data_IF_550960829559
#
_entry.id   IF_550960829559
#
_cell.length_a   1.000
_cell.length_b   1.000
_cell.length_c   1.000
_cell.angle_alpha   90.00
_cell.angle_beta   90.00
_cell.angle_gamma   90.00
#
_symmetry.space_group_name_H-M   'P 1'
#
loop_
_entity.id
_entity.type
_entity.pdbx_description
1 polymer ?
#
# COMPACT_ATOMS: atom_id res chain seq x y z
N UNK A 1 3.17 24.08 33.76
CA UNK A 1 2.50 22.71 33.81
C UNK A 1 1.78 23.33 32.30
N UNK A 2 2.57 22.52 31.32
CA UNK A 2 2.33 22.62 30.04
C UNK A 2 1.60 21.10 29.60
N UNK A 3 0.36 21.10 29.48
CA UNK A 3 -0.56 19.95 29.43
C UNK A 3 -0.22 19.19 27.78
N UNK A 4 0.22 18.80 27.77
CA UNK A 4 0.59 17.82 26.64
C UNK A 4 -0.63 16.78 26.28
N UNK A 5 -1.34 17.77 25.72
CA UNK A 5 -2.85 17.17 24.79
C UNK A 5 -1.96 16.61 23.56
N UNK A 6 -0.83 15.45 23.22
CA UNK A 6 -1.42 14.54 22.49
C UNK A 6 -2.71 13.88 22.08
N UNK A 7 -3.57 14.46 21.10
CA UNK A 7 -4.68 14.13 20.75
C UNK A 7 -4.77 12.45 20.50
N UNK A 8 -5.22 11.86 21.33
CA UNK A 8 -4.80 10.14 21.05
C UNK A 8 -6.53 10.16 19.62
N UNK A 9 -5.61 9.73 18.78
CA UNK A 9 -6.33 8.98 17.74
C UNK A 9 -7.70 8.46 17.96
N UNK A 10 -8.91 9.18 17.71
CA UNK A 10 -10.18 9.08 18.03
C UNK A 10 -10.49 7.89 16.69
N UNK A 11 -9.98 6.44 16.55
CA UNK A 11 -10.94 5.94 15.51
C UNK A 11 -12.17 5.19 15.96
N UNK A 12 -13.16 4.94 14.99
CA UNK A 12 -14.52 4.31 14.90
C UNK A 12 -14.50 2.82 14.44
N UNK A 13 -15.36 2.93 14.52
CA UNK A 13 -15.86 1.29 13.99
C UNK A 13 -17.21 2.02 12.90
N UNK A 14 -16.73 1.74 11.63
CA UNK A 14 -17.86 2.12 10.60
C UNK A 14 -18.74 0.97 10.12
N UNK A 15 -20.34 0.89 9.85
CA UNK A 15 -20.71 -0.27 9.45
C UNK A 15 -20.53 -0.10 8.23
N UNK A 16 -20.43 -1.18 7.31
CA UNK A 16 -20.61 -0.97 5.62
C UNK A 16 -21.22 -2.26 5.11
N UNK A 17 -22.67 -1.92 6.21
CA UNK A 17 -23.70 -2.71 5.49
C UNK A 17 -23.45 -3.96 5.96
N UNK A 18 -22.66 -5.06 5.70
CA UNK A 18 -22.44 -6.32 5.93
C UNK A 18 -21.50 -6.49 7.43
N UNK A 19 -20.66 -5.87 7.61
CA UNK A 19 -19.95 -5.64 8.42
C UNK A 19 -19.21 -4.41 8.82
N UNK A 20 -18.25 -4.05 10.10
CA UNK A 20 -17.45 -2.86 10.28
C UNK A 20 -16.14 -3.32 9.96
N UNK A 21 -15.88 -1.70 9.48
CA UNK A 21 -14.58 -1.54 9.36
C UNK A 21 -14.06 -0.63 10.38
N UNK A 22 -12.61 -0.50 10.82
CA UNK A 22 -11.91 0.27 11.75
C UNK A 22 -11.58 1.63 11.03
N UNK A 23 -11.52 2.92 11.05
CA UNK A 23 -10.88 3.93 10.55
C UNK A 23 -10.66 5.05 11.58
N UNK A 24 -9.31 6.09 11.34
CA UNK A 24 -9.43 6.99 11.77
C UNK A 24 -9.17 8.18 11.15
N UNK A 25 -9.58 9.32 11.80
CA UNK A 25 -8.82 10.50 11.21
C UNK A 25 -8.10 11.29 11.80
N UNK A 26 -6.90 12.08 11.70
CA UNK A 26 -6.17 12.52 11.82
C UNK A 26 -5.75 13.71 10.78
N UNK A 27 -4.61 14.82 11.43
CA UNK A 27 -4.55 16.25 10.87
C UNK A 27 -5.08 17.48 10.84
N UNK A 28 -4.22 17.79 9.94
CA UNK A 28 -5.07 19.17 9.99
C UNK A 28 -6.58 19.28 9.54
N UNK A 29 -7.50 20.37 9.82
CA UNK A 29 -8.51 20.01 9.02
C UNK A 29 -8.50 20.39 7.45
N UNK A 30 -10.22 19.51 6.67
CA UNK A 30 -9.59 19.42 5.57
C UNK A 30 -10.40 21.04 5.06
N UNK A 31 -9.68 21.29 3.91
CA UNK A 31 -10.50 22.72 3.59
C UNK A 31 -10.78 22.11 2.03
N UNK A 32 -11.97 22.94 2.04
CA UNK A 32 -12.95 22.60 0.31
C UNK A 32 -11.96 22.67 -0.50
N UNK A 33 -11.89 21.30 -1.32
CA UNK A 33 -11.00 21.01 -2.22
C UNK A 33 -9.57 20.54 -2.55
N UNK A 34 -9.68 19.98 -1.05
CA UNK A 34 -8.16 19.54 -0.33
C UNK A 34 -8.10 18.27 -0.35
N UNK A 35 -7.30 17.66 -1.00
CA UNK A 35 -7.59 16.16 -1.13
C UNK A 35 -7.35 15.33 0.14
N UNK A 36 -8.42 14.35 0.33
CA UNK A 36 -7.65 13.38 1.75
C UNK A 36 -6.69 12.53 1.39
N UNK A 37 -5.98 12.01 2.18
CA UNK A 37 -5.02 11.22 2.35
C UNK A 37 -5.03 9.83 2.75
N UNK A 38 -5.86 8.49 1.97
CA UNK A 38 -5.83 7.51 2.20
C UNK A 38 -4.90 6.76 2.37
N UNK A 39 -4.10 6.10 3.17
CA UNK A 39 -3.27 4.77 3.97
C UNK A 39 -3.59 3.72 3.66
N UNK A 40 -3.24 2.97 1.88
CA UNK A 40 -3.25 1.69 1.89
C UNK A 40 -2.63 0.74 2.32
N UNK A 41 -2.74 -0.12 3.23
CA UNK A 41 -1.52 -1.09 3.87
C UNK A 41 -1.19 -2.49 3.18
N UNK A 42 -0.23 -2.67 3.29
CA UNK A 42 0.54 -3.91 2.50
C UNK A 42 -0.40 -5.58 2.95
N UNK A 43 -0.22 -6.10 2.58
CA UNK A 43 -0.34 -7.81 2.65
C UNK A 43 -0.59 -7.82 4.59
N UNK A 44 -1.74 -8.17 5.37
CA UNK A 44 -1.74 -8.67 6.25
C UNK A 44 -0.83 -7.50 7.61
N UNK A 45 -1.16 -6.19 6.74
CA UNK A 45 -0.13 -4.85 7.80
C UNK A 45 -1.78 -4.33 7.84
N UNK A 46 -1.57 -3.23 8.93
CA UNK A 46 -2.23 -2.68 9.66
C UNK A 46 -2.51 -0.96 10.09
N UNK A 47 -3.13 -0.19 10.43
CA UNK A 47 -2.92 0.99 10.51
C UNK A 47 -2.04 1.50 11.29
N UNK A 48 -2.14 0.71 12.69
CA UNK A 48 -1.11 1.29 13.54
C UNK A 48 0.41 0.92 12.65
N UNK A 49 0.79 1.00 11.68
CA UNK A 49 2.15 0.65 10.97
C UNK A 49 2.36 2.23 10.80
N UNK A 50 1.39 2.96 10.57
CA UNK A 50 0.99 3.77 10.07
C UNK A 50 1.42 5.80 10.34
N UNK A 51 1.35 4.93 12.00
CA UNK A 51 1.49 6.00 12.76
C UNK A 51 1.83 7.34 12.57
N UNK A 52 3.40 7.15 12.35
CA UNK A 52 4.44 7.95 12.36
C UNK A 52 4.48 8.74 11.22
N UNK A 53 3.81 8.15 9.56
CA UNK A 53 3.92 8.79 8.56
C UNK A 53 2.68 9.78 9.10
N UNK A 54 1.63 9.32 9.37
CA UNK A 54 0.55 10.22 9.76
C UNK A 54 0.59 11.22 10.22
N UNK A 55 1.39 11.22 11.99
CA UNK A 55 1.66 12.31 12.56
C UNK A 55 2.70 13.63 11.48
N UNK A 56 3.50 12.75 10.49
CA UNK A 56 3.85 14.05 9.59
C UNK A 56 3.49 14.42 8.66
N UNK A 57 2.51 13.78 8.28
CA UNK A 57 1.46 14.16 7.04
C UNK A 57 0.15 15.10 7.62
N UNK A 58 0.28 14.51 8.87
CA UNK A 58 -1.02 15.26 9.66
C UNK A 58 -0.39 16.77 9.98
N UNK A 59 0.45 17.04 9.72
CA UNK A 59 1.06 18.80 9.96
C UNK A 59 0.24 19.22 8.86
N UNK A 60 0.26 19.31 7.89
CA UNK A 60 -0.52 19.78 6.40
C UNK A 60 -1.60 18.86 5.27
N UNK A 61 -1.72 17.93 5.75
CA UNK A 61 -2.97 17.41 5.77
C UNK A 61 -3.88 16.49 6.01
N UNK A 62 -5.34 16.15 6.07
CA UNK A 62 -5.84 15.25 6.52
C UNK A 62 -5.44 13.90 6.08
N UNK A 63 -5.94 13.49 7.32
CA UNK A 63 -5.19 11.88 7.18
C UNK A 63 -6.17 10.59 7.30
N UNK A 64 -6.18 9.50 6.38
CA UNK A 64 -7.43 8.65 6.91
C UNK A 64 -5.88 7.26 7.18
N UNK A 65 -6.06 6.73 8.37
CA UNK A 65 -5.78 5.54 8.31
C UNK A 65 -6.98 4.28 8.93
N UNK A 66 -7.33 3.04 8.21
CA UNK A 66 -8.28 2.16 8.08
C UNK A 66 -7.78 0.49 8.23
N UNK A 67 -8.24 -0.42 8.54
CA UNK A 67 -8.01 -1.58 8.54
C UNK A 67 -9.12 -2.15 7.50
N UNK A 68 -8.09 -3.49 6.55
CA UNK A 68 -9.54 -4.03 5.98
C UNK A 68 -9.64 -4.99 6.92
N UNK A 69 -10.87 -5.36 6.50
CA UNK A 69 -11.59 -6.72 6.52
C UNK A 69 -10.77 -7.89 7.23
N UNK A 70 -11.07 -8.43 8.63
CA UNK A 70 -10.04 -8.90 8.99
C UNK A 70 -8.75 -8.88 9.71
N UNK A 71 -8.48 -7.57 9.21
CA UNK A 71 -7.20 -7.13 9.83
C UNK A 71 -7.45 -6.01 11.16
N UNK A 72 -6.30 -5.69 11.79
CA UNK A 72 -6.14 -4.96 12.77
C UNK A 72 -7.44 -4.81 14.06
N UNK A 73 -8.46 -3.79 13.43
CA UNK A 73 -9.49 -3.68 14.42
C UNK A 73 -10.60 -3.64 13.79
N UNK A 74 -10.63 -4.14 12.23
CA UNK A 74 -11.72 -4.47 11.79
C UNK A 74 -12.71 -5.58 11.82
N UNK A 75 -13.95 -5.56 11.80
CA UNK A 75 -14.27 -6.92 11.70
C UNK A 75 -14.36 -7.79 10.32
N UNK A 76 -14.27 -9.60 10.77
CA UNK A 76 -13.88 -10.70 9.14
C UNK A 76 -15.55 -9.88 8.00
N UNK A 77 -14.82 -9.87 7.32
CA UNK A 77 -15.75 -9.89 6.02
C UNK A 77 -15.97 -11.15 5.46
N UNK A 78 -17.51 -10.90 4.73
CA UNK A 78 -18.36 -12.90 4.34
C UNK A 78 -17.45 -12.76 3.11
N UNK A 79 -16.46 -11.40 2.28
CA UNK A 79 -16.50 -11.90 0.93
C UNK A 79 -14.56 -12.39 1.07
N UNK A 80 -14.29 -12.65 0.16
CA UNK A 80 -12.92 -13.77 -0.17
C UNK A 80 -11.89 -11.80 0.03
N UNK A 81 -10.86 -12.37 0.73
CA UNK A 81 -9.81 -10.77 0.98
C UNK A 81 -8.96 -10.73 -0.42
N UNK A 82 -9.84 -10.20 -1.69
CA UNK A 82 -9.01 -9.94 -2.82
C UNK A 82 -8.77 -8.50 -2.60
N UNK A 83 -8.10 -7.64 -4.12
CA UNK A 83 -8.13 -6.24 -3.70
C UNK A 83 -9.24 -5.67 -4.43
N UNK A 84 -9.83 -6.61 -5.06
CA UNK A 84 -11.02 -6.17 -5.94
C UNK A 84 -12.25 -5.81 -4.73
N UNK A 85 -12.43 -7.06 -3.43
CA UNK A 85 -13.04 -6.77 -2.61
C UNK A 85 -12.79 -5.71 -1.53
N UNK A 86 -11.75 -5.60 -1.26
CA UNK A 86 -10.89 -4.32 -0.52
C UNK A 86 -11.33 -2.92 -1.33
N UNK A 87 -10.97 -3.01 -2.03
CA UNK A 87 -11.49 -1.68 -3.17
C UNK A 87 -12.54 -1.19 -2.85
N UNK A 88 -13.66 -2.17 -3.00
CA UNK A 88 -15.03 -2.23 -2.80
C UNK A 88 -15.36 -1.13 -1.45
N UNK A 89 -14.66 -2.23 -0.29
CA UNK A 89 -15.17 -2.02 1.06
C UNK A 89 -14.35 -0.98 1.30
N UNK A 90 -13.03 -0.54 0.83
CA UNK A 90 -13.03 1.13 1.27
C UNK A 90 -13.80 1.88 0.86
N UNK A 91 -14.53 1.95 -0.81
CA UNK A 91 -15.96 2.86 -1.02
C UNK A 91 -16.59 3.05 -0.38
N UNK A 92 -17.01 2.15 0.23
CA UNK A 92 -18.07 1.66 1.33
C UNK A 92 -17.64 2.27 2.53
N UNK A 93 -16.58 2.29 3.20
CA UNK A 93 -16.39 2.66 4.30
C UNK A 93 -16.33 4.26 4.27
N UNK A 94 -15.53 5.03 3.27
CA UNK A 94 -15.42 6.18 3.26
C UNK A 94 -16.88 6.94 2.96
N UNK A 95 -17.36 6.10 1.77
CA UNK A 95 -19.04 6.91 2.20
C UNK A 95 -20.34 6.66 3.77
N UNK A 96 -20.00 5.53 4.24
CA UNK A 96 -20.13 5.50 5.57
C UNK A 96 -19.62 6.28 6.79
N UNK A 97 -18.27 6.93 6.26
CA UNK A 97 -18.01 7.56 7.06
C UNK A 97 -18.16 9.29 6.78
N UNK A 98 -18.42 9.62 5.83
CA UNK A 98 -18.93 10.96 4.97
C UNK A 98 -17.85 11.32 4.53
N UNK A 99 -16.97 10.76 4.30
CA UNK A 99 -15.23 11.01 3.53
C UNK A 99 -15.69 11.19 2.10
N UNK A 100 -15.55 12.09 1.81
CA UNK A 100 -15.71 12.57 0.27
C UNK A 100 -14.70 13.02 -0.97
N UNK A 101 -14.25 12.67 -1.88
CA UNK A 101 -13.50 12.65 -2.72
C UNK A 101 -13.30 14.47 -2.98
N UNK A 102 -11.58 14.93 -3.09
CA UNK A 102 -10.93 14.37 -4.06
C UNK A 102 -10.27 13.45 -3.09
N UNK A 103 -9.36 12.84 -3.39
CA UNK A 103 -9.01 11.21 -2.78
C UNK A 103 -7.25 11.67 -3.21
N UNK A 104 -6.09 10.98 -2.42
CA UNK A 104 -5.07 11.24 -2.13
C UNK A 104 -4.67 9.52 -1.96
N UNK A 105 -4.13 8.42 -2.78
CA UNK A 105 -4.01 6.94 -2.17
C UNK A 105 -3.05 6.91 -2.20
N UNK A 106 -2.39 6.70 -0.65
CA UNK A 106 -0.87 6.20 -0.49
C UNK A 106 -0.47 4.72 -0.31
N UNK A 107 0.03 4.02 -0.83
CA UNK A 107 -0.40 2.71 -1.08
C UNK A 107 1.08 2.25 -1.03
N UNK A 108 1.19 1.13 -0.14
CA UNK A 108 2.38 -0.14 0.70
C UNK A 108 2.18 -1.30 0.36
N UNK A 109 3.48 -1.33 -0.68
CA UNK A 109 3.65 -3.01 -1.13
C UNK A 109 2.14 -3.90 -1.53
N UNK A 110 1.50 -4.67 -1.20
CA UNK A 110 -0.19 -5.40 -1.33
C UNK A 110 -0.97 -3.97 -1.80
N UNK A 111 -1.16 -2.72 -1.22
CA UNK A 111 -1.60 -1.86 -1.22
C UNK A 111 -1.72 -1.33 -2.17
N UNK A 112 -0.92 -1.16 -3.04
CA UNK A 112 -0.44 -0.72 -4.72
C UNK A 112 -1.35 -0.91 -5.06
N UNK A 113 -1.79 -2.81 -5.39
CA UNK A 113 -2.33 -3.57 -5.93
C UNK A 113 -3.98 -3.11 -5.59
N UNK A 114 -4.18 -2.81 -4.67
CA UNK A 114 -6.18 -2.61 -4.01
C UNK A 114 -5.80 -1.11 -4.91
N UNK A 115 -4.87 -0.20 -4.31
CA UNK A 115 -5.00 0.73 -4.79
C UNK A 115 -5.35 1.28 -6.68
N UNK A 116 -4.44 0.66 -7.00
CA UNK A 116 -5.01 0.15 -8.46
C UNK A 116 -6.44 -0.14 -8.48
N UNK A 117 -7.16 -1.27 -8.23
CA UNK A 117 -8.23 -1.59 -8.05
C UNK A 117 -9.35 -0.51 -7.71
N UNK A 118 -8.81 0.26 -6.61
CA UNK A 118 -9.83 1.49 -6.65
C UNK A 118 -9.71 2.53 -7.77
N UNK A 119 -8.74 2.83 -8.12
CA UNK A 119 -8.90 3.63 -9.60
C UNK A 119 -9.16 3.27 -10.53
N UNK A 120 -9.76 1.54 -10.88
CA UNK A 120 -10.23 1.23 -11.82
C UNK A 120 -11.87 1.17 -11.57
N UNK A 121 -12.29 0.83 -10.57
CA UNK A 121 -13.59 1.39 -9.97
C UNK A 121 -14.24 2.73 -9.74
N UNK A 122 -13.42 3.83 -9.53
CA UNK A 122 -13.82 4.68 -8.80
C UNK A 122 -12.84 5.75 -9.67
N UNK A 123 -12.37 5.77 -10.53
CA UNK A 123 -11.52 6.57 -11.53
C UNK A 123 -11.63 8.27 -11.06
N UNK A 124 -13.06 8.70 -10.65
CA UNK A 124 -13.28 10.27 -10.88
C UNK A 124 -12.80 10.27 -8.89
N UNK A 125 -12.59 9.35 -8.11
CA UNK A 125 -12.56 9.86 -6.92
C UNK A 125 -10.87 10.16 -6.84
N UNK A 126 -10.29 10.06 -7.47
CA UNK A 126 -8.87 9.74 -7.24
C UNK A 126 -7.72 10.96 -7.59
N UNK A 127 -7.63 11.15 -7.28
CA UNK A 127 -6.64 12.48 -8.01
C UNK A 127 -4.97 12.89 -7.58
N UNK A 128 -5.05 11.66 -7.23
CA UNK A 128 -3.00 11.65 -7.47
C UNK A 128 -3.14 10.51 -6.48
N UNK A 129 -1.85 9.95 -6.44
CA UNK A 129 -1.22 8.63 -5.75
C UNK A 129 0.32 8.58 -5.63
N UNK A 130 0.45 7.65 -4.17
CA UNK A 130 2.08 7.69 -3.85
C UNK A 130 2.05 6.01 -4.14
N UNK A 131 2.93 5.59 -4.63
CA UNK A 131 3.10 4.20 -4.61
C UNK A 131 4.64 4.04 -3.85
N UNK A 132 4.52 3.36 -2.44
CA UNK A 132 5.58 3.30 -1.36
C UNK A 132 6.26 1.78 -1.97
N UNK A 133 7.23 1.62 -2.53
CA UNK A 133 7.56 0.39 -2.45
C UNK A 133 6.60 -1.13 -2.63
N UNK A 134 5.45 -0.30 -3.66
CA UNK A 134 4.15 -0.81 -3.76
C UNK A 134 4.24 -2.42 -5.23
N UNK A 135 3.67 -3.29 -4.92
CA UNK A 135 3.23 -4.50 -5.35
C UNK A 135 3.11 -4.41 -7.07
N UNK A 136 2.88 -5.08 -7.65
CA UNK A 136 2.46 -4.87 -9.33
C UNK A 136 1.99 -6.77 -9.77
N UNK A 137 1.26 -6.24 -10.32
CA UNK A 137 0.80 -7.94 -11.61
C UNK A 137 1.84 -8.70 -11.62
N UNK A 138 3.20 -8.04 -11.84
CA UNK A 138 3.93 -8.45 -12.35
C UNK A 138 4.85 -9.68 -11.06
N UNK A 139 4.32 -9.20 -9.85
CA UNK A 139 5.02 -9.82 -8.91
C UNK A 139 4.85 -11.59 -9.06
N UNK A 140 3.68 -11.97 -9.57
CA UNK A 140 3.71 -13.73 -9.98
C UNK A 140 4.48 -13.91 -11.28
N UNK A 141 5.71 -13.03 -11.57
CA UNK A 141 6.92 -13.36 -12.37
C UNK A 141 7.74 -13.83 -11.44
N UNK A 142 8.03 -13.19 -10.62
CA UNK A 142 9.12 -13.22 -9.27
C UNK A 142 8.92 -14.56 -8.41
N UNK A 143 7.67 -14.81 -8.14
CA UNK A 143 7.59 -15.81 -7.34
C UNK A 143 7.15 -17.11 -8.31
N UNK A 144 7.36 -17.18 -9.50
CA UNK A 144 7.01 -18.50 -10.29
C UNK A 144 8.33 -19.69 -10.42
N UNK A 145 8.50 -19.79 -9.30
CA UNK A 145 9.56 -20.82 -8.79
C UNK A 145 9.10 -21.94 -7.83
N UNK A 146 8.62 -23.72 -8.42
CA UNK A 146 7.96 -24.38 -7.52
C UNK A 146 8.59 -24.84 -6.62
N UNK A 147 9.98 -24.74 -6.32
CA UNK A 147 11.10 -24.95 -4.82
C UNK A 147 10.80 -23.75 -4.02
N UNK A 148 10.12 -22.73 -4.42
CA UNK A 148 10.84 -21.58 -3.87
C UNK A 148 9.36 -21.42 -2.70
N UNK A 149 10.12 -21.31 -0.99
CA UNK A 149 9.24 -21.03 -0.29
C UNK A 149 10.08 -20.35 0.58
N UNK A 150 9.68 -19.11 1.20
CA UNK A 150 10.81 -18.14 1.85
C UNK A 150 10.32 -18.51 2.95
N UNK A 151 9.10 -19.02 3.70
CA UNK A 151 8.79 -18.85 4.96
C UNK A 151 9.53 -20.35 5.47
N UNK A 152 10.03 -21.37 4.60
CA UNK A 152 10.51 -22.56 5.24
C UNK A 152 12.09 -22.36 5.20
N UNK A 153 12.98 -21.47 4.61
CA UNK A 153 14.09 -20.66 4.54
C UNK A 153 14.04 -19.82 5.73
N UNK A 154 13.20 -19.17 6.01
CA UNK A 154 12.81 -18.41 7.49
C UNK A 154 12.64 -18.93 8.39
N UNK A 155 11.45 -19.97 8.15
CA UNK A 155 11.52 -21.36 9.54
C UNK A 155 10.94 -20.63 10.76
N UNK A 156 11.48 -20.90 11.73
CA UNK A 156 11.06 -19.85 12.96
C UNK A 156 11.16 -18.63 13.80
N UNK A 157 12.27 -18.17 12.42
CA UNK A 157 12.90 -16.80 12.80
C UNK A 157 12.42 -15.59 12.10
N UNK A 158 12.16 -14.58 13.92
CA UNK A 158 10.89 -13.81 12.93
C UNK A 158 11.29 -12.32 12.70
N UNK A 159 11.33 -12.36 11.02
CA UNK A 159 11.51 -11.52 10.51
C UNK A 159 12.00 -10.38 10.61
N UNK A 160 11.53 -9.59 11.86
CA UNK A 160 11.31 -8.00 12.08
C UNK A 160 12.71 -7.89 12.29
N UNK A 161 13.39 -9.32 13.12
CA UNK A 161 14.63 -9.33 13.68
C UNK A 161 15.68 -9.36 13.15
N UNK A 162 15.73 -10.24 12.16
CA UNK A 162 16.45 -10.95 11.02
C UNK A 162 16.94 -9.71 10.04
N UNK A 163 15.46 -8.84 9.67
CA UNK A 163 15.94 -7.84 9.04
C UNK A 163 16.45 -6.34 9.28
N UNK A 164 16.52 -6.60 10.60
CA UNK A 164 16.66 -5.82 11.31
C UNK A 164 15.54 -4.32 11.49
N UNK A 165 14.48 -4.54 11.00
CA UNK A 165 12.97 -3.60 11.17
C UNK A 165 13.07 -3.25 12.35
N UNK A 166 13.02 -3.94 13.37
CA UNK A 166 12.53 -3.52 14.59
C UNK A 166 13.67 -2.44 15.19
N UNK A 167 15.09 -1.98 15.15
CA UNK A 167 15.98 -1.07 15.30
C UNK A 167 16.05 -0.05 14.53
N UNK A 168 15.18 -0.24 13.23
CA UNK A 168 15.30 0.74 12.36
C UNK A 168 13.92 1.74 11.83
N UNK A 169 13.09 1.03 12.50
CA UNK A 169 11.39 1.76 13.01
C UNK A 169 11.29 3.05 13.16
N UNK A 170 10.95 4.05 13.10
CA UNK A 170 10.48 4.71 13.71
C UNK A 170 9.30 5.25 14.39
N UNK A 171 9.08 3.87 15.28
CA UNK A 171 7.63 3.42 16.01
C UNK A 171 8.38 3.61 17.48
N UNK A 172 8.21 4.20 18.59
CA UNK A 172 7.78 3.82 19.63
C UNK A 172 7.90 2.70 20.56
N UNK A 173 8.37 2.35 21.77
CA UNK A 173 8.25 0.52 21.92
C UNK A 173 6.82 0.72 21.97
N UNK A 174 5.76 1.47 22.95
CA UNK A 174 4.21 0.70 23.14
C UNK A 174 3.87 1.00 21.28
N UNK A 175 4.14 2.02 20.66
CA UNK A 175 3.70 1.70 19.21
C UNK A 175 3.98 0.33 18.72
N UNK A 176 4.86 0.10 18.89
CA UNK A 176 5.68 -1.32 18.19
C UNK A 176 4.68 -2.58 18.62
N UNK A 177 3.86 -2.25 20.03
CA UNK A 177 3.77 -3.16 20.54
C UNK A 177 2.34 -3.11 19.74
N UNK A 178 1.47 -2.57 19.80
CA UNK A 178 0.08 -2.16 19.62
C UNK A 178 0.28 -2.52 18.37
N UNK A 179 1.30 -1.92 16.81
CA UNK A 179 1.39 -3.00 15.85
C UNK A 179 1.54 -4.77 16.15
N UNK A 180 2.20 -4.94 16.52
CA UNK A 180 2.18 -6.45 16.71
C UNK A 180 1.19 -7.24 16.89
N UNK A 181 0.67 -6.55 17.87
CA UNK A 181 -0.82 -6.74 18.91
C UNK A 181 -2.04 -6.62 17.44
N UNK A 182 -1.85 -6.08 17.07
CA UNK A 182 -2.88 -5.83 15.97
C UNK A 182 -2.63 -6.63 14.49
N UNK A 183 -1.38 -7.04 14.02
CA UNK A 183 -0.84 -7.74 12.88
C UNK A 183 -1.27 -9.12 13.62
N UNK A 184 -0.71 -9.41 14.84
CA UNK A 184 -1.50 -10.95 14.84
C UNK A 184 -2.93 -11.45 15.46
N UNK A 185 -3.47 -10.40 15.35
CA UNK A 185 -5.12 -10.30 15.13
C UNK A 185 -5.52 -10.82 13.23
N UNK A 186 -4.65 -10.48 12.73
CA UNK A 186 -5.21 -10.52 11.52
C UNK A 186 -4.79 -11.92 10.59
N UNK A 187 -3.92 -12.83 11.56
CA UNK A 187 -3.03 -13.75 11.16
C UNK A 187 -3.61 -14.81 9.67
N UNK A 188 -5.28 -14.82 9.85
CA UNK A 188 -5.51 -15.75 8.74
C UNK A 188 -6.22 -15.51 8.01
N UNK A 189 -6.81 -13.74 7.60
CA UNK A 189 -6.89 -12.68 6.89
C UNK A 189 -5.71 -13.04 5.76
N UNK A 190 -4.27 -12.45 6.74
CA UNK A 190 -3.23 -11.97 5.99
C UNK A 190 -2.44 -13.09 5.20
N UNK A 191 -2.75 -14.82 5.83
CA UNK A 191 -2.78 -15.85 4.73
C UNK A 191 -4.02 -15.72 3.55
N UNK A 192 -4.86 -15.70 3.80
CA UNK A 192 -5.67 -15.71 2.63
C UNK A 192 -5.38 -14.48 2.15
N UNK A 193 -4.67 -13.72 1.64
CA UNK A 193 -4.80 -12.36 1.06
C UNK A 193 -3.28 -13.21 0.28
N UNK A 194 -2.11 -13.39 0.75
CA UNK A 194 -0.97 -14.45 0.11
C UNK A 194 -1.15 -15.31 -0.50
N UNK A 195 -2.27 -16.31 -0.13
CA UNK A 195 -3.11 -17.37 -1.50
C UNK A 195 -3.56 -16.91 -2.50
N UNK A 196 -4.30 -15.78 -2.45
CA UNK A 196 -4.80 -14.94 -3.40
C UNK A 196 -4.73 -14.34 -4.44
N UNK A 197 -2.66 -13.99 -4.46
CA UNK A 197 -1.92 -13.40 -4.65
C UNK A 197 -1.90 -13.25 -6.75
N UNK A 198 -1.56 -14.74 -6.63
CA UNK A 198 -1.39 -15.10 -8.18
C UNK A 198 -2.81 -14.83 -9.20
N UNK A 199 -4.03 -14.44 -8.60
CA UNK A 199 -5.43 -14.21 -8.82
C UNK A 199 -5.54 -13.26 -9.01
N UNK A 200 -4.85 -12.37 -7.92
CA UNK A 200 -5.35 -10.77 -7.73
C UNK A 200 -4.22 -10.09 -8.96
N UNK A 201 -2.63 -10.68 -8.68
CA UNK A 201 -1.84 -10.11 -10.03
C UNK A 201 -2.97 -10.06 -11.52
N UNK A 202 -3.02 -11.40 -11.70
CA UNK A 202 -3.52 -11.59 -13.09
C UNK A 202 -5.09 -10.70 -12.77
N UNK A 203 -6.09 -10.11 -12.49
CA UNK A 203 -7.11 -9.86 -12.41
C UNK A 203 -6.76 -8.22 -12.73
N UNK A 204 -5.78 -7.81 -11.91
CA UNK A 204 -5.34 -6.47 -12.54
C UNK A 204 -4.55 -6.47 -13.15
N UNK A 205 -3.50 -7.31 -13.58
CA UNK A 205 -2.98 -7.52 -15.71
C UNK A 205 -3.57 -7.19 -16.29
N UNK A 206 -4.77 -7.92 -16.42
CA UNK A 206 -5.97 -7.65 -17.68
C UNK A 206 -6.84 -6.48 -17.50
N UNK A 207 -6.25 -5.18 -16.96
CA UNK A 207 -6.86 -3.97 -16.93
C UNK A 207 -6.13 -3.39 -17.64
N UNK A 208 -4.77 -3.40 -17.99
CA UNK A 208 -4.09 -2.97 -18.81
C UNK A 208 -3.39 -1.45 -18.54
N UNK A 209 -3.33 -1.22 -17.46
CA UNK A 209 -3.76 0.30 -16.17
C UNK A 209 -2.13 0.86 -17.14
N UNK A 210 -1.27 0.53 -17.05
CA UNK A 210 -0.26 1.23 -17.59
C UNK A 210 -0.12 1.26 -19.40
N UNK A 211 -0.88 0.57 -20.16
CA UNK A 211 -0.58 0.75 -21.59
C UNK A 211 -1.79 1.76 -21.94
N UNK A 212 -2.68 2.45 -21.00
CA UNK A 212 -3.91 2.80 -21.10
C UNK A 212 -3.55 4.59 -20.55
N UNK A 213 -2.60 4.59 -19.42
CA UNK A 213 -2.63 5.45 -18.53
C UNK A 213 -3.34 5.66 -17.45
N UNK A 214 -3.63 4.84 -17.16
CA UNK A 214 -5.03 4.93 -16.02
C UNK A 214 -5.34 5.83 -15.06
N UNK A 215 -4.04 6.84 -14.69
CA UNK A 215 -3.82 7.70 -13.94
C UNK A 215 -3.88 9.25 -14.65
N UNK A 216 -3.90 8.86 -16.21
CA UNK A 216 -3.95 10.23 -17.01
C UNK A 216 -2.29 11.39 -16.57
N UNK A 217 -3.21 12.20 -16.29
CA UNK A 217 -2.24 13.35 -16.06
C UNK A 217 -2.08 14.10 -14.13
N UNK A 218 -2.61 13.00 -13.58
CA UNK A 218 -2.75 13.38 -12.72
C UNK A 218 -1.52 12.66 -11.91
N UNK A 219 -0.93 13.73 -10.59
CA UNK A 219 0.24 13.40 -10.13
C UNK A 219 0.79 11.86 -9.23
N UNK A 220 1.37 11.51 -9.62
CA UNK A 220 1.79 10.02 -9.37
C UNK A 220 3.54 10.11 -8.68
N UNK A 221 3.68 9.64 -7.64
CA UNK A 221 4.94 9.72 -7.05
C UNK A 221 5.64 7.91 -7.09
N UNK A 222 6.18 7.51 -7.15
CA UNK A 222 6.91 6.02 -6.77
C UNK A 222 7.90 6.12 -6.21
N UNK A 223 7.80 5.42 -4.98
CA UNK A 223 9.05 5.10 -4.47
C UNK A 223 9.65 3.55 -4.48
N UNK A 224 10.82 4.02 -4.65
CA UNK A 224 11.33 2.36 -4.75
C UNK A 224 12.83 2.05 -3.71
N UNK A 225 12.19 1.00 -3.23
CA UNK A 225 13.40 0.52 -2.18
C UNK A 225 14.17 -0.68 -2.31
N UNK A 226 15.25 -1.12 -1.67
CA UNK A 226 15.93 -2.11 -1.83
C UNK A 226 15.49 -3.20 -1.11
N UNK A 227 14.26 -3.23 -1.65
CA UNK A 227 13.77 -5.16 -0.84
C UNK A 227 14.79 -6.26 -0.71
N UNK A 228 15.70 -6.39 -2.14
CA UNK A 228 16.53 -7.68 -1.94
C UNK A 228 17.44 -7.69 -0.63
N UNK A 229 17.65 -6.35 -0.20
CA UNK A 229 18.20 -6.26 1.21
C UNK A 229 18.04 -7.26 2.37
N UNK A 230 16.77 -7.14 2.11
CA UNK A 230 16.04 -7.93 3.78
C UNK A 230 15.84 -9.54 3.26
N UNK A 231 15.56 -9.89 1.83
CA UNK A 231 15.33 -11.47 1.63
C UNK A 231 16.91 -11.71 1.67
N UNK A 232 17.83 -11.00 1.27
CA UNK A 232 19.37 -11.74 1.37
C UNK A 232 19.23 -11.58 3.20
N UNK A 233 19.36 -11.18 3.79
CA UNK A 233 19.12 -10.90 5.73
C UNK A 233 18.71 -12.55 5.77
N UNK A 234 17.18 -12.55 5.51
CA UNK A 234 16.82 -13.89 5.77
C UNK A 234 16.93 -15.01 5.16
N UNK A 235 17.77 -15.15 4.12
CA UNK A 235 18.57 -16.14 3.08
C UNK A 235 19.57 -16.49 4.07
N UNK A 236 20.22 -15.98 4.23
CA UNK A 236 21.77 -15.63 5.77
C UNK A 236 21.56 -16.65 6.56
N UNK A 237 20.32 -15.71 7.28
CA UNK A 237 19.88 -16.69 8.74
C UNK A 237 19.25 -17.53 8.56
N UNK A 238 18.73 -17.67 8.09
CA UNK A 238 17.46 -18.97 7.38
C UNK A 238 18.78 -20.00 7.30
N UNK A 239 19.88 -19.95 6.33
CA UNK A 239 20.96 -20.88 6.08
C UNK A 239 21.62 -21.26 7.48
N UNK A 240 21.82 -20.09 7.70
CA UNK A 240 23.06 -20.32 9.34
C UNK A 240 22.31 -21.09 10.66
N UNK A 241 20.59 -20.88 10.77
CA UNK A 241 19.92 -21.88 11.39
C UNK A 241 19.66 -23.41 10.63
N UNK A 242 19.63 -23.39 9.57
CA UNK A 242 20.26 -24.86 9.33
C UNK A 242 18.29 -25.31 8.32
N UNK A 243 17.74 -23.65 8.37
CA UNK A 243 16.24 -24.11 7.64
C UNK A 243 16.45 -24.47 6.36
N UNK A 244 15.41 -25.30 5.95
CA UNK A 244 14.96 -25.05 4.60
C UNK A 244 16.21 -25.97 4.03
N UNK A 245 15.08 -26.70 2.60
CA UNK A 245 16.37 -27.75 2.46
C UNK A 245 16.83 -27.25 0.82
N UNK A 246 17.43 -28.39 0.58
CA UNK A 246 18.52 -27.54 -0.38
C UNK A 246 18.52 -27.48 -2.02
N UNK A 247 16.97 -27.60 -2.12
CA UNK A 247 15.68 -27.27 -3.74
C UNK A 247 15.44 -25.95 -3.00
N UNK A 248 14.91 -25.66 -1.81
CA UNK A 248 14.55 -24.04 -1.20
C UNK A 248 15.78 -23.28 -1.34
N UNK A 249 16.57 -23.33 -0.91
CA UNK A 249 18.08 -22.71 -0.47
C UNK A 249 18.43 -22.06 -2.25
N UNK A 250 18.45 -23.50 -2.87
CA UNK A 250 18.67 -22.96 -4.77
C UNK A 250 17.88 -22.19 -5.00
N UNK A 251 16.38 -22.03 -4.82
CA UNK A 251 15.42 -21.44 -5.61
C UNK A 251 15.22 -20.01 -4.89
N UNK A 252 15.75 -19.95 -3.40
CA UNK A 252 15.96 -18.27 -2.72
C UNK A 252 16.88 -18.05 -3.54
N UNK A 253 18.39 -18.31 -4.14
CA UNK A 253 19.30 -17.96 -4.50
C UNK A 253 18.99 -17.52 -5.66
N UNK A 254 18.49 -18.27 -6.69
CA UNK A 254 17.47 -17.76 -7.93
C UNK A 254 16.68 -16.34 -8.00
N UNK A 255 16.36 -15.97 -6.72
CA UNK A 255 15.39 -15.21 -6.47
C UNK A 255 16.01 -13.90 -6.09
N UNK A 256 17.41 -14.37 -5.11
CA UNK A 256 18.03 -13.08 -5.22
C UNK A 256 18.51 -12.55 -6.32
N UNK A 257 19.42 -13.57 -6.83
CA UNK A 257 19.84 -12.95 -8.56
C UNK A 257 19.04 -12.44 -9.11
N UNK A 258 17.75 -12.40 -9.37
CA UNK A 258 16.96 -11.42 -10.29
C UNK A 258 16.37 -10.30 -9.43
N UNK A 259 16.47 -9.87 -8.73
CA UNK A 259 15.48 -9.61 -7.42
C UNK A 259 15.87 -8.18 -7.99
N UNK A 260 16.88 -7.43 -8.13
CA UNK A 260 16.95 -5.96 -8.27
C UNK A 260 16.66 -5.66 -9.54
N UNK A 261 17.22 -6.55 -10.44
CA UNK A 261 16.49 -6.42 -11.64
C UNK A 261 14.80 -6.56 -12.05
N UNK A 262 14.72 -7.12 -11.56
CA UNK A 262 13.18 -7.46 -11.72
C UNK A 262 11.94 -6.09 -10.57
N UNK A 263 12.74 -5.61 -9.57
CA UNK A 263 12.17 -4.95 -9.26
C UNK A 263 12.31 -3.56 -9.76
N UNK A 264 13.75 -3.01 -9.99
CA UNK A 264 13.87 -1.58 -11.41
C UNK A 264 12.88 -1.60 -11.91
N UNK A 265 12.42 -2.84 -13.00
CA UNK A 265 11.76 -2.96 -14.38
C UNK A 265 10.32 -2.59 -13.47
N UNK A 266 9.30 -3.25 -12.44
CA UNK A 266 8.52 -3.35 -12.06
C UNK A 266 8.18 -1.65 -11.31
N UNK A 267 8.71 -0.78 -10.70
CA UNK A 267 8.56 0.29 -10.31
C UNK A 267 8.75 0.92 -11.28
N UNK A 268 9.99 1.58 -12.12
CA UNK A 268 9.59 2.05 -13.24
C UNK A 268 8.41 1.95 -14.22
N UNK A 269 7.59 0.65 -14.08
CA UNK A 269 6.63 0.44 -15.20
C UNK A 269 5.29 1.24 -14.73
N UNK A 270 5.64 1.38 -13.35
CA UNK A 270 4.16 1.63 -12.69
C UNK A 270 4.19 3.68 -12.76
N UNK A 271 5.13 3.72 -13.03
CA UNK A 271 5.45 5.91 -13.83
C UNK A 271 4.70 5.54 -15.17
N UNK A 272 4.28 4.78 -15.66
CA UNK A 272 3.23 5.16 -16.75
C UNK A 272 1.68 4.98 -16.31
N UNK A 273 1.36 4.96 -15.40
CA UNK A 273 0.05 5.06 -14.99
C UNK A 273 -0.18 6.39 -15.26
N UNK A 274 0.90 7.47 -15.27
CA UNK A 274 0.09 8.78 -15.02
C UNK A 274 1.35 9.55 -16.37
N UNK A 275 1.14 10.77 -16.70
CA UNK A 275 2.21 11.60 -17.80
C UNK A 275 2.59 12.39 -16.69
N UNK A 276 2.09 12.52 -15.28
CA UNK A 276 2.80 14.07 -14.45
C UNK A 276 3.59 12.66 -13.37
N UNK A 277 4.73 11.91 -13.39
CA UNK A 277 4.99 10.86 -12.41
C UNK A 277 6.56 10.94 -12.21
N UNK A 278 7.14 10.92 -11.06
CA UNK A 278 8.12 10.77 -10.72
C UNK A 278 8.63 9.56 -9.53
N UNK A 279 10.08 8.99 -10.05
CA UNK A 279 10.51 7.94 -9.10
C UNK A 279 11.53 8.91 -8.08
N UNK A 280 11.29 8.14 -7.08
CA UNK A 280 12.82 8.16 -6.07
C UNK A 280 13.16 7.15 -5.38
N UNK A 281 14.37 6.74 -5.19
CA UNK A 281 14.82 5.37 -5.14
C UNK A 281 15.89 5.73 -3.70
N UNK A 282 15.69 4.62 -2.78
CA UNK A 282 16.31 4.89 -1.51
C UNK A 282 16.66 3.67 -1.38
N UNK A 283 18.29 3.60 -1.68
CA UNK A 283 19.21 2.13 -2.02
C UNK A 283 19.58 1.67 -0.48
N UNK A 284 19.45 2.27 0.20
CA UNK A 284 19.89 2.05 1.58
C UNK A 284 18.13 1.88 2.47
N UNK A 285 16.78 1.48 1.82
CA UNK A 285 16.03 1.33 3.04
C UNK A 285 15.38 -0.04 2.15
N UNK A 286 15.15 -0.81 3.28
CA UNK A 286 13.84 -2.07 2.66
C UNK A 286 12.69 -1.63 2.97
N UNK A 287 12.13 -3.10 2.34
CA UNK A 287 10.57 -2.52 1.63
C UNK A 287 9.75 -2.18 2.73
N UNK A 288 9.89 -1.85 4.37
CA UNK A 288 8.78 -1.17 5.11
C UNK A 288 9.23 0.69 4.97
N UNK A 289 9.55 0.69 4.16
CA UNK A 289 9.88 2.25 3.76
C UNK A 289 8.66 3.32 4.70
N UNK A 290 7.65 3.09 4.91
CA UNK A 290 6.57 3.41 5.78
C UNK A 290 7.20 3.85 7.56
N UNK A 291 7.92 2.97 7.57
CA UNK A 291 8.40 2.69 9.06
C UNK A 291 10.18 3.09 8.99
N UNK A 292 10.73 3.15 8.06
CA UNK A 292 12.07 3.50 8.36
C UNK A 292 12.49 5.05 7.92
N UNK A 293 11.45 5.39 6.61
CA UNK A 293 12.28 6.17 6.65
C UNK A 293 10.44 7.72 6.23
N UNK A 294 9.78 7.29 6.92
CA UNK A 294 8.25 7.85 6.75
C UNK A 294 8.65 9.39 6.66
N UNK A 295 10.00 10.20 6.67
CA UNK A 295 10.05 11.46 6.42
C UNK A 295 9.66 11.76 4.90
N UNK A 296 10.72 10.53 4.15
CA UNK A 296 10.71 10.62 2.56
C UNK A 296 8.86 10.35 2.39
N UNK A 297 8.26 9.05 2.52
CA UNK A 297 6.87 8.94 2.39
C UNK A 297 6.24 10.45 2.44
N UNK A 298 6.16 11.29 3.57
CA UNK A 298 5.50 12.52 3.94
C UNK A 298 6.32 13.30 2.38
N UNK A 299 7.15 13.56 2.76
CA UNK A 299 7.61 14.71 1.29
C UNK A 299 7.23 13.95 0.54
N UNK A 300 6.73 12.78 -0.24
CA UNK A 300 6.53 12.51 -1.72
C UNK A 300 4.75 12.75 -1.49
N UNK A 301 3.87 12.11 -0.23
CA UNK A 301 2.54 12.73 -0.36
C UNK A 301 2.55 14.41 -0.38
N UNK A 302 3.48 14.94 0.01
CA UNK A 302 3.21 16.35 0.15
C UNK A 302 3.08 17.24 -1.52
N UNK A 303 4.57 16.71 -1.81
CA UNK A 303 4.23 16.90 -4.03
C UNK A 303 3.35 16.76 -4.33
N UNK A 304 2.46 15.10 -4.24
CA UNK A 304 1.46 14.98 -4.99
C UNK A 304 0.41 15.79 -4.34
N UNK A 305 0.36 16.40 -3.32
CA UNK A 305 -0.57 17.03 -2.87
C UNK A 305 -0.53 18.97 -2.93
N UNK A 306 0.55 19.34 -3.54
CA UNK A 306 0.91 20.62 -3.76
C UNK A 306 0.26 20.06 -5.32
N UNK A 307 0.63 19.38 -6.07
CA UNK A 307 0.27 19.28 -7.44
C UNK A 307 -0.79 19.32 -8.22
N UNK A 308 -1.88 18.71 -6.72
CA UNK A 308 -3.34 18.26 -7.03
C UNK A 308 -3.81 19.81 -6.54
N UNK A 309 -2.70 20.57 -5.77
CA UNK A 309 -3.79 21.86 -5.15
C UNK A 309 -3.51 22.96 -6.31
N UNK A 310 -2.13 22.78 -7.66
CA UNK A 310 -2.08 23.78 -8.14
C UNK A 310 -2.95 23.75 -9.55
N UNK A 311 -3.17 22.71 -10.04
CA UNK A 311 -4.21 22.28 -10.51
C UNK A 311 -5.70 22.68 -10.36
N UNK A 312 -6.11 22.44 -9.05
CA UNK A 312 -7.24 22.64 -8.90
C UNK A 312 -7.41 24.26 -8.85
N UNK A 313 -6.97 25.26 -8.63
CA UNK A 313 -6.67 26.80 -9.42
C UNK A 313 -6.83 26.84 -10.47
N UNK A 314 -6.64 25.88 -11.68
CA UNK A 314 -7.12 26.20 -13.21
C UNK A 314 -8.99 25.74 -13.00
N UNK A 315 -9.45 26.18 -13.71
CA UNK A 315 -11.06 25.58 -14.00
C UNK A 315 -10.97 24.64 -14.95
N UNK A 316 -11.40 23.35 -13.79
CA UNK A 316 -11.68 21.71 -13.96
C UNK A 316 -12.24 21.66 -15.74
N UNK A 317 -11.57 21.15 -16.38
CA UNK A 317 -12.47 20.68 -17.52
C UNK A 317 -12.22 19.31 -17.70
N UNK A 318 -13.36 19.10 -17.38
CA UNK A 318 -14.14 17.61 -17.80
C UNK A 318 -13.73 17.29 -19.22
N UNK A 319 -12.31 16.75 -19.60
CA UNK A 319 -12.15 16.35 -21.38
C UNK A 319 -11.58 15.29 -21.44
N UNK A 320 -12.61 14.30 -20.36
CA UNK A 320 -12.61 13.04 -20.57
C UNK A 320 -13.93 12.44 -20.91
N UNK A 321 -14.23 12.11 -22.63
CA UNK A 321 -15.31 11.69 -22.61
C UNK A 321 -14.75 9.96 -23.05
N UNK A 322 -15.48 8.91 -22.60
CA UNK A 322 -15.14 7.48 -23.41
C UNK A 322 -16.15 7.43 -24.35
N UNK A 323 -14.85 7.90 -25.60
CA UNK A 323 -15.42 7.70 -27.00
C UNK A 323 -15.98 5.80 -26.94
N UNK A 324 -17.05 5.45 -27.02
CA UNK A 324 -18.12 4.48 -27.45
C UNK A 324 -19.05 3.95 -27.54
N UNK A 325 -19.90 4.97 -28.12
CA UNK A 325 -21.55 3.94 -28.78
C UNK A 325 -21.56 4.45 -30.18
N UNK A 326 -20.81 3.25 -30.71
CA UNK A 326 -21.21 2.87 -32.03
C UNK A 326 -22.26 2.63 -32.31
N UNK A 327 -23.12 3.51 -32.26
CA UNK A 327 -24.56 3.21 -32.73
C UNK A 327 -24.67 1.96 -34.19
N UNK A 328 -24.75 0.50 -33.57
CA UNK A 328 -25.60 0.03 -35.25
C UNK A 328 -26.44 0.51 -35.43
N UNK A 329 -27.02 1.03 -36.47
CA UNK A 329 -27.87 1.27 -37.37
C UNK A 329 -28.54 0.37 -37.84
N UNK A 330 -29.33 -0.59 -37.85
CA UNK A 330 -30.38 -1.45 -39.32
C UNK A 330 -29.31 -1.47 -40.26
#
# INVERSE_FOLDING_TARGET
>A
MTSDTHGSQSGAMFSIGTHSLFLSIGGVARRTGEPLVIFLAGAGDVASSYVTVERLVGTFAPVVLYDRSGLGRSQDGPMKPTATTAATELHQLLHSADLTPPLLLVAHSYGGIVAREYLHLYPEEVAGMVLADASTERQAELLDDPDLDINAVLGDLKFSQVTGLRDSAQLSRDEWRARAADIARGLPTSQAESAAAIEVCKTLGSKEQYRNQALGVRPLSVIRCRGSQDYQRIYEKGVEAGNGTEAQRAAFRRLLARWDQYDQRAQAEQLRLSSNSRLTYLPDCGHHVHLIRPDVVAFEIRWVRDQILEKSNLPWRSDYRPDGDSKISS
#
